data_IF_305742917666
#
_entry.id   IF_305742917666
#
_cell.length_a   1.000
_cell.length_b   1.000
_cell.length_c   1.000
_cell.angle_alpha   90.00
_cell.angle_beta   90.00
_cell.angle_gamma   90.00
#
_symmetry.space_group_name_H-M   'P 1'
#
loop_
_entity.id
_entity.type
_entity.pdbx_description
1 polymer ?
#
# COMPACT_ATOMS: atom_id res chain seq x y z
N UNK A 1 -5.50 -20.78 5.71
CA UNK A 1 -4.32 -20.21 5.77
C UNK A 1 -3.78 -19.00 6.31
N UNK A 2 -3.77 -17.81 4.99
CA UNK A 2 -3.62 -16.36 5.84
C UNK A 2 -4.68 -16.00 6.41
N UNK A 3 -5.65 -16.60 6.71
CA UNK A 3 -6.61 -15.93 7.93
C UNK A 3 -6.21 -16.59 8.99
N UNK A 4 -5.32 -17.46 9.11
CA UNK A 4 -4.97 -17.97 10.33
C UNK A 4 -3.92 -18.17 10.92
N UNK A 5 -2.82 -17.40 10.03
CA UNK A 5 -1.69 -16.92 10.08
C UNK A 5 -1.58 -15.33 10.48
N UNK A 6 -2.80 -14.72 10.49
CA UNK A 6 -2.99 -13.42 10.56
C UNK A 6 -3.94 -13.16 12.08
N UNK A 7 -4.50 -13.88 12.55
CA UNK A 7 -5.29 -14.23 13.85
C UNK A 7 -4.26 -14.94 14.41
N UNK A 8 -3.45 -15.63 14.54
CA UNK A 8 -2.22 -15.94 15.06
C UNK A 8 -0.73 -14.76 15.11
N UNK A 9 -0.76 -14.59 14.14
CA UNK A 9 -0.12 -13.24 14.42
C UNK A 9 -0.40 -12.57 14.82
N UNK A 10 -1.84 -12.01 15.20
CA UNK A 10 -2.05 -11.07 16.02
C UNK A 10 -2.56 -11.24 17.77
N UNK A 11 -2.83 -12.77 17.90
CA UNK A 11 -2.45 -12.97 19.34
C UNK A 11 -1.17 -13.16 19.90
N UNK A 12 -0.32 -13.16 19.06
CA UNK A 12 0.71 -13.31 19.63
C UNK A 12 1.65 -12.35 19.32
N UNK A 13 1.04 -11.04 18.69
CA UNK A 13 1.41 -9.53 18.61
C UNK A 13 2.29 -8.96 20.31
N UNK A 14 3.07 -9.00 20.19
CA UNK A 14 4.30 -8.63 21.61
C UNK A 14 3.43 -6.84 21.78
N UNK A 15 2.72 -6.21 21.29
CA UNK A 15 2.04 -5.14 21.54
C UNK A 15 0.21 -4.99 21.27
N UNK A 16 -0.35 -6.21 21.64
CA UNK A 16 -1.54 -6.08 21.15
C UNK A 16 -2.60 -4.85 21.66
N UNK A 17 -2.51 -3.69 20.61
CA UNK A 17 -3.50 -2.78 20.65
C UNK A 17 -4.76 -2.58 19.59
N UNK A 18 -5.94 -3.10 20.56
CA UNK A 18 -7.25 -3.06 20.08
C UNK A 18 -7.41 -1.48 18.84
N UNK A 19 -7.09 -0.38 19.36
CA UNK A 19 -7.24 0.62 18.52
C UNK A 19 -6.58 0.04 17.29
N UNK A 20 -5.19 -0.22 17.18
CA UNK A 20 -4.37 -0.09 15.84
C UNK A 20 -4.85 -1.10 15.21
N UNK A 21 -5.75 -2.55 15.31
CA UNK A 21 -6.46 -3.15 14.87
C UNK A 21 -7.83 -2.97 13.99
N UNK A 22 -8.50 -2.11 14.70
CA UNK A 22 -9.54 -1.21 14.33
C UNK A 22 -9.22 -0.46 13.40
N UNK A 23 -8.39 0.49 13.53
CA UNK A 23 -8.04 1.42 12.42
C UNK A 23 -7.24 0.85 11.01
N UNK A 24 -6.54 -1.00 11.04
CA UNK A 24 -6.19 -2.11 10.34
C UNK A 24 -7.47 -2.15 9.39
N UNK A 25 -8.68 -2.72 10.14
CA UNK A 25 -10.10 -3.05 9.62
C UNK A 25 -10.25 -2.06 8.48
N UNK A 26 -10.33 -0.48 9.48
CA UNK A 26 -11.01 0.30 8.54
C UNK A 26 -9.99 0.70 7.29
N UNK A 27 -8.80 0.78 7.50
CA UNK A 27 -7.86 0.44 6.18
C UNK A 27 -8.16 -0.38 5.29
N UNK A 28 -8.77 -1.31 5.48
CA UNK A 28 -8.97 -2.57 4.58
C UNK A 28 -10.16 -2.53 3.54
N UNK A 29 -10.94 -1.70 4.59
CA UNK A 29 -12.46 -1.39 3.85
C UNK A 29 -11.79 -0.22 2.93
N UNK A 30 -11.43 0.93 3.30
CA UNK A 30 -11.31 1.59 2.63
C UNK A 30 -10.26 1.61 1.55
N UNK A 31 -9.05 0.74 1.54
CA UNK A 31 -8.03 0.28 0.72
C UNK A 31 -8.84 -0.60 -0.94
N UNK A 32 -10.26 -1.14 -0.41
CA UNK A 32 -11.01 -2.10 -0.92
C UNK A 32 -11.53 -0.80 -1.70
N UNK A 33 -12.45 0.06 -1.05
CA UNK A 33 -13.41 0.36 -1.55
C UNK A 33 -12.74 2.12 -2.95
N UNK A 34 -11.58 2.06 -2.44
CA UNK A 34 -10.47 3.29 -3.59
C UNK A 34 -10.18 2.09 -4.42
N UNK A 35 -9.99 0.98 -4.50
CA UNK A 35 -9.79 0.02 -5.58
C UNK A 35 -10.22 -0.34 -6.16
N UNK A 36 -11.85 -0.07 -6.10
CA UNK A 36 -12.71 -0.93 -6.81
C UNK A 36 -12.87 0.88 -7.39
N UNK A 37 -13.38 1.65 -6.59
CA UNK A 37 -13.66 3.03 -7.40
C UNK A 37 -12.67 3.56 -8.71
N UNK A 38 -11.59 3.19 -8.00
CA UNK A 38 -10.13 3.47 -9.26
C UNK A 38 -10.48 2.89 -9.99
N UNK A 39 -10.67 1.93 -10.17
CA UNK A 39 -11.17 0.66 -11.49
C UNK A 39 -12.34 1.19 -12.32
N UNK A 40 -13.56 1.22 -11.25
CA UNK A 40 -14.70 1.70 -12.27
C UNK A 40 -14.18 3.35 -12.81
N UNK A 41 -13.95 4.17 -12.12
CA UNK A 41 -13.61 5.20 -12.83
C UNK A 41 -12.66 5.17 -14.28
N UNK A 42 -10.99 4.04 -13.96
CA UNK A 42 -10.40 3.95 -15.26
C UNK A 42 -11.53 3.26 -16.45
N UNK A 43 -12.34 2.77 -15.98
CA UNK A 43 -13.30 1.84 -16.90
C UNK A 43 -14.30 2.51 -17.58
N UNK A 44 -14.58 4.08 -16.76
CA UNK A 44 -15.65 5.21 -17.20
C UNK A 44 -14.99 6.10 -17.97
N UNK A 45 -13.26 6.20 -17.57
CA UNK A 45 -12.22 7.16 -18.60
C UNK A 45 -12.29 6.49 -19.96
N UNK A 46 -12.08 5.43 -19.85
CA UNK A 46 -11.99 4.53 -21.03
C UNK A 46 -13.26 4.77 -22.19
N UNK A 47 -14.64 4.77 -21.56
CA UNK A 47 -15.84 5.18 -22.32
C UNK A 47 -15.64 6.67 -22.76
N UNK A 48 -15.32 7.31 -22.39
CA UNK A 48 -14.70 9.11 -22.28
C UNK A 48 -14.28 9.29 -23.34
N UNK A 49 -12.84 8.58 -23.48
CA UNK A 49 -11.66 8.84 -24.15
C UNK A 49 -12.34 8.63 -25.40
N UNK A 50 -11.78 9.53 -26.89
CA UNK A 50 -11.56 8.86 -27.99
C UNK A 50 -10.97 8.49 -28.79
N UNK A 51 -9.67 8.27 -28.08
CA UNK A 51 -8.53 6.53 -28.59
C UNK A 51 -8.15 5.71 -27.86
N UNK A 52 -9.30 5.55 -27.36
CA UNK A 52 -9.88 3.92 -26.86
C UNK A 52 -8.54 2.98 -25.75
N UNK A 53 -7.47 4.14 -25.17
CA UNK A 53 -6.48 3.83 -24.66
C UNK A 53 -6.28 5.09 -23.26
N UNK A 54 -6.82 4.65 -22.02
CA UNK A 54 -5.75 5.72 -21.14
C UNK A 54 -4.43 5.46 -21.38
N UNK A 55 -3.76 6.71 -21.34
CA UNK A 55 -2.22 6.20 -21.39
C UNK A 55 -1.72 6.37 -19.75
N UNK A 56 -0.62 5.35 -20.08
CA UNK A 56 -0.20 5.19 -18.09
C UNK A 56 0.13 6.12 -17.25
N UNK A 57 0.70 7.40 -18.01
CA UNK A 57 0.57 8.49 -17.80
C UNK A 57 -0.36 9.05 -16.77
N UNK A 58 -1.46 9.13 -17.80
CA UNK A 58 -2.97 9.48 -17.46
C UNK A 58 -3.44 8.76 -16.12
N UNK A 59 -3.53 7.77 -15.99
CA UNK A 59 -3.48 6.67 -14.72
C UNK A 59 -2.97 6.54 -13.87
N UNK A 60 -1.68 7.20 -13.61
CA UNK A 60 -0.98 7.73 -12.57
C UNK A 60 -1.25 9.43 -12.06
N UNK A 61 -1.15 10.02 -13.23
CA UNK A 61 -1.48 11.66 -12.93
C UNK A 61 -3.16 11.86 -12.32
N UNK A 62 -4.24 11.07 -12.72
CA UNK A 62 -5.20 10.68 -12.36
C UNK A 62 -5.95 10.32 -10.60
N UNK A 63 -4.52 9.38 -10.75
CA UNK A 63 -4.55 8.34 -9.16
C UNK A 63 -3.70 9.53 -8.10
N UNK A 64 -2.91 10.38 -8.67
CA UNK A 64 -2.10 11.21 -7.40
C UNK A 64 -2.84 12.38 -7.45
N UNK A 65 -3.81 12.98 -8.76
CA UNK A 65 -4.55 14.32 -8.55
C UNK A 65 -5.91 14.19 -7.66
N UNK A 66 -6.68 12.81 -7.53
CA UNK A 66 -7.46 11.73 -6.61
C UNK A 66 -7.25 12.16 -5.55
N UNK A 67 -5.90 11.71 -5.39
CA UNK A 67 -5.35 11.92 -3.60
C UNK A 67 -5.47 13.09 -3.00
N UNK A 68 -5.56 13.92 -3.78
CA UNK A 68 -5.24 15.57 -3.11
C UNK A 68 -6.14 16.08 -2.67
N UNK A 69 -7.79 16.24 -2.94
CA UNK A 69 -8.39 16.79 -2.60
C UNK A 69 -8.92 15.88 -1.10
N UNK A 70 -8.73 14.48 -1.07
CA UNK A 70 -9.01 13.40 -0.10
C UNK A 70 -8.16 14.36 1.26
N UNK A 71 -7.12 14.45 0.32
CA UNK A 71 -5.81 14.57 1.28
C UNK A 71 -5.97 15.82 2.06
N UNK A 72 -6.13 17.01 1.54
CA UNK A 72 -6.91 18.62 2.06
C UNK A 72 -7.96 18.44 3.13
N UNK A 73 -9.05 17.87 2.96
CA UNK A 73 -9.87 17.32 3.59
C UNK A 73 -9.91 17.04 4.86
N UNK A 74 -8.80 16.09 4.50
CA UNK A 74 -8.53 15.21 5.90
C UNK A 74 -7.73 16.06 6.53
N UNK A 75 -6.46 16.98 6.10
CA UNK A 75 -5.75 17.98 6.75
C UNK A 75 -6.59 19.35 7.65
N UNK A 76 -8.03 19.32 6.85
CA UNK A 76 -8.84 20.23 7.84
C UNK A 76 -9.66 19.90 8.62
N UNK A 77 -10.09 18.28 8.71
CA UNK A 77 -10.87 17.34 9.67
C UNK A 77 -9.71 17.25 10.61
N UNK A 78 -8.84 17.12 11.14
CA UNK A 78 -7.74 16.89 11.84
C UNK A 78 -7.03 17.93 12.13
N UNK A 79 -7.23 19.19 11.83
CA UNK A 79 -6.81 20.79 12.00
C UNK A 79 -5.51 20.53 12.61
N UNK A 80 -4.91 19.97 11.44
CA UNK A 80 -3.57 19.90 11.45
C UNK A 80 -2.67 20.85 10.68
N UNK A 81 -3.26 22.15 9.86
CA UNK A 81 -3.07 23.41 9.72
C UNK A 81 -2.14 24.07 10.54
N UNK A 82 -2.77 24.18 11.83
CA UNK A 82 -2.16 25.04 12.91
C UNK A 82 -1.02 24.73 13.36
N UNK A 83 -0.79 23.08 13.51
CA UNK A 83 0.66 22.80 13.92
C UNK A 83 0.98 22.75 12.66
N UNK A 84 1.10 22.53 11.80
CA UNK A 84 1.96 22.73 10.20
C UNK A 84 2.63 23.69 10.51
N UNK A 85 2.12 25.14 10.56
CA UNK A 85 2.38 26.75 10.45
C UNK A 85 3.08 26.54 11.81
N UNK A 86 3.11 25.83 12.66
CA UNK A 86 4.44 26.24 13.72
C UNK A 86 5.34 25.40 14.20
N UNK A 87 5.31 24.24 13.41
CA UNK A 87 6.31 23.10 13.22
C UNK A 87 7.88 23.83 12.71
N UNK A 88 8.90 24.37 13.33
CA UNK A 88 9.64 24.64 12.60
C UNK A 88 11.07 23.62 11.60
N UNK A 89 10.25 22.32 11.67
CA UNK A 89 11.01 21.50 10.83
C UNK A 89 10.49 22.28 9.23
N UNK A 90 9.25 22.67 8.74
CA UNK A 90 8.50 23.17 7.75
C UNK A 90 9.90 24.26 7.32
N UNK A 91 10.76 24.79 8.10
CA UNK A 91 11.70 25.71 7.45
C UNK A 91 12.94 25.00 7.31
N UNK A 92 13.30 23.88 7.36
CA UNK A 92 14.32 23.11 7.53
C UNK A 92 14.54 22.48 5.76
N UNK A 93 15.98 22.85 5.06
CA UNK A 93 16.42 22.56 4.07
C UNK A 93 16.24 21.10 3.67
N UNK A 94 16.70 20.60 4.79
CA UNK A 94 17.14 18.84 4.86
C UNK A 94 15.43 18.27 4.88
N UNK A 95 14.42 19.09 5.51
CA UNK A 95 13.21 18.06 5.53
C UNK A 95 12.51 18.68 4.23
N UNK A 96 12.86 19.59 3.34
CA UNK A 96 12.28 19.55 2.01
C UNK A 96 12.96 18.68 1.09
N UNK A 97 14.35 18.79 0.85
CA UNK A 97 14.85 17.24 0.38
C UNK A 97 14.50 16.18 0.41
N UNK A 98 13.96 15.88 1.38
CA UNK A 98 13.95 14.34 1.71
C UNK A 98 12.27 14.00 1.28
N UNK A 99 11.34 15.13 1.66
CA UNK A 99 9.93 15.17 1.05
C UNK A 99 10.12 15.30 -0.57
N UNK A 100 10.96 15.86 -0.78
CA UNK A 100 10.83 15.76 -2.58
C UNK A 100 11.25 14.57 -3.23
N UNK A 101 12.51 14.14 -2.51
CA UNK A 101 12.89 12.50 -2.43
C UNK A 101 11.81 12.05 -2.41
N UNK A 102 11.10 11.96 -1.16
CA UNK A 102 10.30 10.75 -1.29
C UNK A 102 9.06 10.54 -2.23
N UNK A 103 8.46 12.11 -2.49
CA UNK A 103 7.55 12.05 -3.43
C UNK A 103 8.71 11.79 -4.69
N UNK A 104 9.26 11.87 -5.41
CA UNK A 104 10.10 11.61 -6.54
C UNK A 104 10.36 10.13 -6.67
N UNK A 105 10.24 9.10 -5.39
CA UNK A 105 10.32 7.37 -5.42
C UNK A 105 8.81 7.41 -5.28
N UNK A 106 7.84 7.81 -4.44
CA UNK A 106 6.22 7.46 -4.80
C UNK A 106 5.84 7.68 -6.17
N UNK A 107 6.06 8.76 -6.64
CA UNK A 107 6.02 8.83 -7.85
C UNK A 107 6.44 7.68 -9.08
N UNK A 108 7.59 7.43 -9.15
CA UNK A 108 8.46 6.06 -9.69
C UNK A 108 7.54 4.73 -8.89
N UNK A 109 7.32 4.63 -8.27
CA UNK A 109 6.26 3.26 -7.40
C UNK A 109 5.20 3.35 -8.09
N UNK A 110 4.67 4.48 -8.35
CA UNK A 110 3.06 4.66 -9.01
C UNK A 110 3.01 3.95 -10.37
N UNK A 111 4.12 5.24 -11.06
CA UNK A 111 4.44 4.53 -12.48
C UNK A 111 4.61 3.39 -12.62
N UNK A 112 5.74 2.51 -12.23
CA UNK A 112 5.70 0.77 -12.15
C UNK A 112 4.61 0.49 -11.83
N UNK A 113 4.06 0.53 -11.11
CA UNK A 113 2.79 -0.10 -10.34
C UNK A 113 2.02 0.14 -11.29
N UNK A 114 1.26 1.01 -11.78
CA UNK A 114 0.53 1.26 -13.00
C UNK A 114 0.81 0.31 -14.56
N UNK A 115 2.14 0.40 -14.70
CA UNK A 115 3.06 -0.25 -15.79
C UNK A 115 2.83 -1.59 -16.05
N UNK A 116 3.19 -2.12 -14.57
CA UNK A 116 2.77 -3.15 -14.06
C UNK A 116 1.35 -4.01 -14.15
N UNK A 117 0.92 -3.07 -13.73
CA UNK A 117 -0.75 -3.55 -13.97
C UNK A 117 -1.25 -3.88 -15.50
N UNK A 118 -0.53 -2.76 -16.28
CA UNK A 118 -1.19 -2.25 -17.57
C UNK A 118 -0.50 -4.30 -18.44
N UNK A 119 0.64 -4.37 -18.06
CA UNK A 119 1.35 -5.54 -18.56
C UNK A 119 0.63 -6.77 -18.33
N UNK A 120 0.29 -6.96 -16.94
CA UNK A 120 -0.74 -7.84 -16.30
C UNK A 120 -1.76 -7.94 -16.01
N UNK A 121 -2.45 -8.98 -15.35
CA UNK A 121 -3.52 -8.92 -14.29
C UNK A 121 -3.38 -8.32 -12.99
N UNK A 122 -4.76 -7.95 -12.69
CA UNK A 122 -5.03 -7.19 -11.67
C UNK A 122 -4.77 -8.60 -10.25
N UNK A 123 -4.70 -9.88 -10.28
CA UNK A 123 -4.69 -10.45 -9.64
C UNK A 123 -3.19 -10.94 -9.67
N UNK A 124 -2.35 -11.33 -10.58
CA UNK A 124 -0.68 -10.96 -10.44
C UNK A 124 -0.65 -9.57 -9.69
N UNK A 125 -0.75 -8.56 -10.28
CA UNK A 125 -0.13 -7.43 -9.33
C UNK A 125 -0.79 -7.37 -7.76
N UNK A 126 -2.07 -7.90 -7.32
CA UNK A 126 -1.97 -8.12 -5.76
C UNK A 126 -0.72 -9.51 -5.13
N UNK A 127 -0.57 -10.25 -6.15
CA UNK A 127 0.25 -11.17 -5.73
C UNK A 127 1.20 -10.73 -5.08
N UNK A 128 2.32 -9.85 -6.34
CA UNK A 128 3.51 -9.51 -6.28
C UNK A 128 3.13 -8.52 -5.19
N UNK A 129 2.14 -8.05 -5.08
CA UNK A 129 2.05 -7.03 -4.30
C UNK A 129 2.38 -7.90 -2.36
N UNK A 130 1.94 -8.84 -1.99
CA UNK A 130 1.49 -9.59 -0.74
C UNK A 130 3.46 -10.42 -0.81
N UNK A 131 3.73 -10.29 -2.12
CA UNK A 131 5.57 -11.46 -1.97
C UNK A 131 6.44 -10.13 -1.41
N UNK A 132 6.22 -8.81 -1.98
CA UNK A 132 6.64 -7.59 -1.73
C UNK A 132 7.02 -7.34 -0.42
N UNK A 133 5.59 -7.58 0.24
CA UNK A 133 5.41 -7.48 1.95
C UNK A 133 6.29 -8.35 2.43
N UNK A 134 6.86 -9.16 1.86
CA UNK A 134 8.00 -10.65 2.40
C UNK A 134 9.51 -10.35 2.75
N UNK A 135 10.28 -9.63 1.91
CA UNK A 135 11.49 -9.02 1.99
C UNK A 135 11.74 -7.48 2.79
N UNK A 136 10.20 -6.80 2.57
CA UNK A 136 10.14 -5.88 3.36
C UNK A 136 9.77 -5.64 4.64
N UNK A 137 9.28 -6.68 5.32
CA UNK A 137 9.40 -7.55 6.56
C UNK A 137 10.67 -7.82 7.37
N UNK A 138 11.55 -8.61 6.53
CA UNK A 138 12.75 -8.95 6.48
C UNK A 138 13.67 -7.68 6.87
N UNK A 139 13.65 -6.87 5.96
CA UNK A 139 14.41 -5.84 5.86
C UNK A 139 14.24 -4.85 7.16
N UNK A 140 12.89 -4.56 7.59
CA UNK A 140 12.72 -3.74 8.57
C UNK A 140 13.11 -4.73 9.95
N UNK A 141 13.00 -6.12 10.48
CA UNK A 141 13.28 -6.76 11.32
C UNK A 141 14.89 -6.80 11.56
N UNK A 142 15.82 -6.69 10.43
CA UNK A 142 17.03 -6.58 10.33
C UNK A 142 17.89 -4.63 10.72
N UNK A 143 17.18 -4.30 10.42
CA UNK A 143 17.25 -2.70 9.99
C UNK A 143 16.98 -2.21 11.20
N UNK A 144 16.06 -2.45 11.49
CA UNK A 144 15.57 -1.71 12.75
C UNK A 144 15.44 -2.27 14.33
N UNK A 145 16.30 -3.88 14.15
CA UNK A 145 16.62 -4.51 15.32
C UNK A 145 15.20 -4.88 16.50
N UNK A 146 14.51 -5.22 15.85
CA UNK A 146 12.77 -5.42 16.11
C UNK A 146 12.93 -6.65 17.23
N UNK A 147 12.69 -6.30 18.50
CA UNK A 147 12.86 -8.03 18.84
C UNK A 147 11.88 -8.83 18.83
N UNK A 148 12.06 -9.95 18.01
CA UNK A 148 11.30 -11.48 17.55
C UNK A 148 11.10 -12.18 18.33
N UNK A 149 10.42 -12.49 18.99
CA UNK A 149 9.63 -13.56 19.57
C UNK A 149 9.45 -14.70 18.86
N UNK A 150 10.13 -16.04 19.37
CA UNK A 150 10.08 -16.88 18.47
C UNK A 150 8.47 -17.43 17.94
N UNK A 151 7.40 -16.93 18.43
CA UNK A 151 6.41 -17.02 17.98
C UNK A 151 5.79 -15.75 16.87
N UNK A 152 6.54 -14.76 16.95
CA UNK A 152 6.77 -13.75 15.19
C UNK A 152 7.31 -14.09 14.62
N UNK A 153 8.38 -14.63 14.63
CA UNK A 153 9.10 -15.67 14.00
C UNK A 153 8.18 -16.40 12.97
N UNK A 154 7.55 -17.37 13.59
CA UNK A 154 7.38 -18.37 13.32
C UNK A 154 5.93 -18.26 12.50
N UNK A 155 5.06 -16.79 12.98
CA UNK A 155 3.93 -16.06 12.36
C UNK A 155 4.07 -15.66 11.12
N UNK A 156 5.43 -14.96 11.16
CA UNK A 156 5.77 -14.23 9.56
C UNK A 156 6.26 -15.58 8.89
N UNK A 157 7.23 -16.37 9.21
CA UNK A 157 7.61 -17.69 8.25
C UNK A 157 6.22 -18.37 7.51
N UNK A 158 5.21 -18.53 8.50
CA UNK A 158 3.69 -19.19 8.04
C UNK A 158 3.03 -18.44 7.36
N UNK A 159 3.03 -16.96 7.25
CA UNK A 159 2.66 -16.29 6.13
C UNK A 159 3.41 -16.00 4.95
N UNK A 160 4.86 -16.40 4.89
CA UNK A 160 5.69 -16.28 4.13
C UNK A 160 5.52 -17.76 3.21
N UNK A 161 5.41 -18.31 3.87
CA UNK A 161 4.90 -19.77 2.95
C UNK A 161 3.34 -19.88 2.43
N UNK A 162 2.36 -19.29 3.58
CA UNK A 162 1.00 -19.63 2.32
C UNK A 162 1.20 -18.64 1.65
N UNK A 163 1.70 -17.38 1.45
CA UNK A 163 1.29 -16.14 0.42
C UNK A 163 2.25 -16.77 -1.23
N UNK A 164 3.57 -17.65 -0.38
CA UNK A 164 4.36 -18.49 -1.82
C UNK A 164 3.35 -19.97 -2.32
N UNK A 165 2.85 -20.57 -1.86
CA UNK A 165 2.05 -21.66 -1.91
C UNK A 165 0.34 -20.84 -2.61
N UNK A 166 -0.32 -19.94 -2.27
CA UNK A 166 -0.89 -18.77 -3.02
C UNK A 166 -0.72 -18.80 -4.67
N UNK A 167 0.82 -18.28 -4.23
CA UNK A 167 1.32 -17.54 -5.96
C UNK A 167 1.45 -18.55 -6.70
N UNK A 168 2.25 -20.31 -6.09
CA UNK A 168 1.61 -21.27 -6.71
C UNK A 168 1.04 -22.01 -7.84
N UNK A 169 -0.33 -21.90 -6.85
CA UNK A 169 -1.53 -22.49 -7.40
C UNK A 169 -2.32 -21.59 -8.06
N UNK A 170 -2.31 -20.28 -8.26
CA UNK A 170 -2.72 -19.30 -9.03
C UNK A 170 -1.82 -19.67 -10.80
N UNK A 171 -0.47 -19.84 -10.49
CA UNK A 171 -0.03 -19.87 -11.78
C UNK A 171 -0.51 -21.05 -12.38
N UNK A 172 -0.89 -21.97 -11.61
CA UNK A 172 -1.36 -23.39 -11.97
C UNK A 172 -2.63 -23.04 -12.35
N UNK A 173 -3.16 -22.24 -12.01
CA UNK A 173 -4.51 -22.38 -12.65
C UNK A 173 -5.08 -21.47 -14.06
N UNK A 174 -4.20 -20.93 -14.23
CA UNK A 174 -3.74 -19.98 -15.65
C UNK A 174 -3.60 -20.84 -16.65
N UNK A 175 -2.36 -21.85 -16.55
CA UNK A 175 -1.80 -23.04 -17.37
C UNK A 175 -3.08 -23.99 -17.75
#
# INVERSE_FOLDING_TARGET
MEIISAISGGITDLSFHAIGYAWQIINCFLTASYSLTLRRIMDTAKQHTKSGNLNEFSMVLLNNTLSLPLGTLLIFVFNEVDYLLKTPLLRLPEFWFVMTLSGLLGLAISFTSMWFLHQTGATTYSLVGSLNKIPLSIAGIVLFHVPTSLENSASIFFGLVAGVFFARAKMRERS
#
